data_IF_941275099913
#
_entry.id   IF_941275099913
#
_cell.length_a   1.000
_cell.length_b   1.000
_cell.length_c   1.000
_cell.angle_alpha   90.00
_cell.angle_beta   90.00
_cell.angle_gamma   90.00
#
_symmetry.space_group_name_H-M   'P 1'
#
loop_
_entity.id
_entity.type
_entity.pdbx_description
1 polymer ?
#
# COMPACT_ATOMS: atom_id res chain seq x y z
N UNK A 1 22.56 -8.22 -19.79
CA UNK A 1 21.67 -7.35 -19.57
C UNK A 1 20.57 -8.07 -18.00
N UNK A 2 21.48 -7.20 -17.21
CA UNK A 2 20.31 -7.84 -16.05
C UNK A 2 20.37 -6.13 -15.68
N UNK A 3 18.82 -5.59 -15.71
CA UNK A 3 18.50 -4.79 -15.30
C UNK A 3 18.50 -4.61 -13.91
N UNK A 4 18.69 -4.07 -13.06
CA UNK A 4 19.36 -2.83 -11.75
C UNK A 4 18.15 -3.24 -11.02
N UNK A 5 18.07 -4.20 -9.82
CA UNK A 5 17.77 -3.11 -8.67
C UNK A 5 17.00 -2.23 -8.07
N UNK A 6 15.83 -2.53 -8.26
CA UNK A 6 14.08 -1.88 -7.68
C UNK A 6 14.29 -3.41 -6.90
N UNK A 7 13.96 -3.52 -5.33
CA UNK A 7 13.54 -4.02 -4.69
C UNK A 7 11.97 -4.10 -4.93
N UNK A 8 12.15 -5.76 -5.67
CA UNK A 8 10.52 -6.20 -6.12
C UNK A 8 10.65 -7.33 -5.37
N UNK A 9 9.57 -7.32 -4.65
CA UNK A 9 9.74 -8.97 -3.78
C UNK A 9 8.14 -9.19 -3.99
N UNK A 10 8.32 -10.66 -4.80
CA UNK A 10 6.74 -11.47 -5.24
C UNK A 10 6.20 -11.17 -3.50
N UNK A 11 4.86 -11.01 -3.80
CA UNK A 11 3.93 -10.86 -2.75
C UNK A 11 2.31 -11.48 -2.90
N UNK A 12 1.65 -11.93 -2.15
CA UNK A 12 0.42 -12.52 -2.30
C UNK A 12 -0.71 -10.83 -1.82
N UNK A 13 -1.31 -10.63 -2.61
CA UNK A 13 -1.98 -9.02 -2.76
C UNK A 13 -3.76 -9.80 -2.50
N UNK A 14 -4.05 -9.91 -1.60
CA UNK A 14 -5.95 -10.01 -1.21
C UNK A 14 -6.39 -9.36 -1.89
N UNK A 15 -7.96 -9.56 -2.53
CA UNK A 15 -8.99 -8.82 -3.24
C UNK A 15 -9.90 -9.85 -2.90
N UNK A 16 -10.93 -8.62 -3.19
CA UNK A 16 -12.76 -9.13 -2.80
C UNK A 16 -13.09 -10.78 -3.38
N UNK A 17 -12.51 -10.54 -4.75
CA UNK A 17 -12.86 -12.01 -5.78
C UNK A 17 -11.80 -13.45 -5.40
N UNK A 18 -10.40 -12.72 -4.78
CA UNK A 18 -9.60 -13.66 -4.93
C UNK A 18 -7.97 -13.42 -4.10
N UNK A 19 -7.16 -13.44 -4.94
CA UNK A 19 -5.77 -13.09 -4.95
C UNK A 19 -4.75 -12.97 -5.82
N UNK A 20 -4.08 -12.08 -5.94
CA UNK A 20 -2.94 -11.66 -7.12
C UNK A 20 -1.82 -12.12 -6.35
N UNK A 21 -0.51 -12.54 -7.36
CA UNK A 21 1.04 -12.91 -7.07
C UNK A 21 1.69 -12.10 -7.99
N UNK A 22 1.86 -10.73 -7.28
CA UNK A 22 2.92 -9.78 -7.70
C UNK A 22 3.85 -9.25 -7.21
N UNK A 23 4.95 -8.72 -7.88
CA UNK A 23 6.29 -7.91 -7.87
C UNK A 23 5.94 -6.55 -7.41
N UNK A 24 6.19 -6.48 -5.37
CA UNK A 24 6.01 -5.06 -5.32
C UNK A 24 6.99 -4.68 -4.71
N UNK A 25 7.12 -3.13 -4.64
CA UNK A 25 8.27 -2.34 -3.85
C UNK A 25 8.01 -2.43 -2.09
N UNK A 26 8.92 -1.73 -1.24
CA UNK A 26 8.61 -2.02 -0.11
C UNK A 26 7.74 -0.43 0.11
N UNK A 27 7.47 0.42 -0.73
CA UNK A 27 6.05 1.59 -0.54
C UNK A 27 4.99 1.25 -0.85
N UNK A 28 4.95 0.29 -1.62
CA UNK A 28 3.44 -0.14 -2.47
C UNK A 28 3.23 -1.21 -1.51
N UNK A 29 4.17 -2.02 -0.76
CA UNK A 29 3.58 -3.24 0.18
C UNK A 29 3.23 -2.50 1.78
N UNK A 30 3.82 -1.16 1.63
CA UNK A 30 3.82 -0.51 3.74
C UNK A 30 2.24 0.06 2.90
N UNK A 31 1.72 0.44 1.58
CA UNK A 31 0.33 0.74 1.12
C UNK A 31 -0.90 -0.21 1.15
N UNK A 32 -0.34 -1.41 1.06
CA UNK A 32 -1.28 -2.47 0.75
C UNK A 32 -1.22 -3.01 2.21
N UNK A 33 -0.98 -2.57 3.61
CA UNK A 33 -0.90 -3.29 4.54
C UNK A 33 -1.63 -2.24 5.19
N UNK A 34 -3.34 -2.61 5.51
CA UNK A 34 -4.14 -1.99 6.17
C UNK A 34 -4.00 -2.62 7.63
N UNK A 35 -3.17 -2.59 8.35
CA UNK A 35 -2.85 -3.33 9.71
C UNK A 35 -3.22 -4.57 9.94
N UNK A 36 -3.32 -5.45 9.28
CA UNK A 36 -3.29 -6.95 9.35
C UNK A 36 -2.29 -7.95 8.38
N UNK A 37 -2.74 -9.31 8.56
CA UNK A 37 -1.09 -10.29 8.31
C UNK A 37 -1.04 -9.98 7.14
N UNK A 38 -2.39 -9.38 5.64
CA UNK A 38 -2.35 -9.58 4.55
C UNK A 38 -2.40 -8.57 4.13
N UNK A 39 -1.68 -8.38 2.80
CA UNK A 39 -1.20 -7.09 2.43
C UNK A 39 -2.62 -7.08 1.31
N UNK A 40 -2.64 -6.21 0.70
CA UNK A 40 -4.13 -6.04 -0.34
C UNK A 40 -3.94 -5.34 -1.38
N UNK A 41 -4.24 -5.39 -2.51
CA UNK A 41 -4.41 -4.82 -4.00
C UNK A 41 -4.95 -3.45 -3.80
N UNK A 42 -6.03 -3.39 -3.01
CA UNK A 42 -6.65 -2.54 -3.07
C UNK A 42 -6.12 -0.78 -2.43
N UNK A 43 -5.13 -1.28 -1.69
CA UNK A 43 -4.40 -0.40 -1.02
C UNK A 43 -2.81 0.20 -1.89
N UNK A 44 -2.43 -1.25 -2.56
CA UNK A 44 -1.07 -1.06 -3.10
C UNK A 44 -1.25 0.00 -4.36
N UNK A 45 -2.72 -0.46 -4.82
CA UNK A 45 -3.36 0.58 -6.27
C UNK A 45 -3.26 -0.04 -7.39
N UNK A 46 -2.42 0.45 -8.24
CA UNK A 46 -2.39 0.21 -9.64
C UNK A 46 -1.06 -0.37 -10.32
N UNK A 47 -0.68 -1.71 -10.63
CA UNK A 47 0.03 -2.42 -10.83
C UNK A 47 0.43 -2.85 -12.70
N UNK A 48 1.31 -2.69 -13.13
CA UNK A 48 1.52 -2.97 -14.43
C UNK A 48 0.92 -4.49 -14.54
N UNK A 49 0.50 -5.26 -16.02
CA UNK A 49 0.33 -6.70 -15.76
C UNK A 49 1.66 -7.48 -15.84
N UNK A 50 2.91 -6.76 -16.44
CA UNK A 50 4.54 -7.72 -16.48
C UNK A 50 4.31 -7.86 -14.92
N UNK A 51 4.25 -7.21 -14.22
CA UNK A 51 4.43 -7.58 -12.50
C UNK A 51 3.55 -9.19 -11.70
N UNK A 52 2.72 -9.53 -12.95
CA UNK A 52 1.48 -10.38 -12.28
C UNK A 52 2.86 -11.33 -12.59
N UNK A 53 3.09 -12.56 -11.76
CA UNK A 53 3.36 -13.82 -11.95
C UNK A 53 2.00 -14.80 -12.11
N UNK A 54 0.86 -14.69 -11.46
CA UNK A 54 -0.18 -15.39 -11.35
C UNK A 54 -1.49 -14.87 -10.70
N UNK A 55 -2.81 -14.92 -10.67
CA UNK A 55 -3.45 -15.04 -9.85
C UNK A 55 -4.65 -16.51 -9.65
N UNK A 56 -5.52 -15.86 -8.73
CA UNK A 56 -6.78 -17.07 -8.17
C UNK A 56 -7.69 -16.21 -8.07
N UNK A 57 -8.80 -16.76 -8.91
CA UNK A 57 -10.21 -16.27 -8.86
C UNK A 57 -10.95 -17.24 -7.55
N UNK A 58 -11.76 -16.97 -6.89
CA UNK A 58 -12.49 -17.68 -5.78
C UNK A 58 -14.15 -18.19 -6.69
N UNK A 59 -14.03 -17.30 -7.94
CA UNK A 59 -15.34 -17.53 -8.42
C UNK A 59 -15.00 -19.00 -9.63
N UNK A 60 -13.73 -19.03 -9.85
CA UNK A 60 -13.43 -20.23 -10.53
C UNK A 60 -13.06 -21.23 -10.00
N UNK A 61 -12.57 -20.96 -8.78
CA UNK A 61 -12.01 -21.77 -7.60
C UNK A 61 -10.59 -22.42 -8.50
N UNK A 62 -10.01 -21.71 -9.02
CA UNK A 62 -8.77 -21.92 -10.01
C UNK A 62 -7.61 -20.55 -10.47
N UNK A 63 -6.60 -21.58 -9.97
CA UNK A 63 -5.24 -20.48 -10.66
C UNK A 63 -5.29 -20.32 -12.19
N UNK A 64 -4.55 -18.98 -12.27
CA UNK A 64 -4.56 -18.93 -13.88
C UNK A 64 -2.81 -18.03 -13.67
N UNK A 65 -2.43 -18.24 -14.82
CA UNK A 65 -0.93 -17.91 -14.71
C UNK A 65 -1.13 -16.57 -15.54
N UNK A 66 0.13 -15.74 -15.44
CA UNK A 66 0.63 -14.28 -15.81
C UNK A 66 -0.47 -13.09 -15.45
N UNK A 67 -1.06 -12.31 -15.81
CA UNK A 67 -1.82 -10.81 -15.40
C UNK A 67 -3.34 -11.37 -15.53
N UNK A 68 -4.23 -10.82 -14.06
CA UNK A 68 -5.92 -10.19 -14.59
C UNK A 68 -5.98 -8.99 -15.81
N UNK A 69 -6.92 -9.50 -16.53
CA UNK A 69 -7.13 -7.72 -16.87
C UNK A 69 -7.70 -6.79 -16.43
N UNK A 70 -7.07 -5.67 -16.54
CA UNK A 70 -7.35 -4.22 -15.79
C UNK A 70 -7.82 -4.05 -16.49
N UNK A 71 -9.20 -3.24 -16.23
CA UNK A 71 -10.13 -1.94 -16.33
C UNK A 71 -10.21 -0.98 -15.23
N UNK A 72 -9.56 0.33 -15.98
CA UNK A 72 -9.93 1.87 -14.96
C UNK A 72 -9.92 2.85 -15.68
N UNK A 73 -11.01 3.54 -14.84
CA UNK A 73 -11.33 4.77 -15.49
C UNK A 73 -11.04 5.76 -14.54
N UNK A 74 -11.06 7.04 -14.94
CA UNK A 74 -10.71 8.61 -14.19
C UNK A 74 -12.32 9.43 -13.45
N UNK A 75 -12.71 9.44 -12.72
CA UNK A 75 -13.99 9.91 -13.18
C UNK A 75 -13.96 11.39 -12.44
N UNK A 76 -12.80 11.79 -11.50
CA UNK A 76 -12.16 13.03 -11.12
C UNK A 76 -12.91 13.76 -10.15
N UNK A 77 -14.09 12.88 -9.52
CA UNK A 77 -15.06 13.35 -8.58
C UNK A 77 -14.67 13.70 -7.33
N UNK A 78 -15.54 14.53 -6.87
CA UNK A 78 -15.34 15.14 -5.44
C UNK A 78 -16.00 14.16 -4.51
N UNK A 79 -15.64 13.26 -3.64
CA UNK A 79 -16.08 12.45 -2.69
C UNK A 79 -16.67 13.25 -1.50
N UNK A 80 -15.90 14.84 -0.80
CA UNK A 80 -16.39 15.19 -0.01
C UNK A 80 -15.12 15.95 0.74
N UNK A 81 -15.04 16.77 1.81
CA UNK A 81 -13.57 17.38 2.70
C UNK A 81 -12.42 17.25 2.12
N UNK A 82 -12.92 17.68 0.59
CA UNK A 82 -11.57 18.34 -0.08
C UNK A 82 -10.70 16.80 -1.23
N UNK A 83 -11.61 15.72 -0.84
CA UNK A 83 -10.69 14.16 -1.58
C UNK A 83 -11.17 14.32 -2.63
N UNK A 84 -10.50 13.81 -3.89
CA UNK A 84 -11.35 13.95 -5.04
C UNK A 84 -11.26 12.16 -5.57
N UNK A 85 -11.76 11.92 -6.09
CA UNK A 85 -11.55 10.12 -6.53
C UNK A 85 -10.92 10.35 -7.92
N UNK A 86 -9.84 10.41 -7.83
CA UNK A 86 -9.25 10.44 -9.03
C UNK A 86 -8.79 9.49 -10.41
N UNK A 87 -8.84 8.44 -9.81
CA UNK A 87 -8.85 7.15 -10.27
C UNK A 87 -9.38 5.68 -10.20
N UNK A 88 -10.44 5.26 -10.49
CA UNK A 88 -10.97 3.57 -9.93
C UNK A 88 -10.33 2.28 -11.10
N UNK A 89 -10.27 1.65 -10.70
CA UNK A 89 -9.78 0.25 -11.47
C UNK A 89 -10.16 -0.95 -10.94
N UNK A 90 -10.50 -1.69 -12.08
CA UNK A 90 -11.07 -3.44 -11.13
C UNK A 90 -10.35 -4.15 -11.98
N UNK A 91 -9.62 -4.98 -11.59
CA UNK A 91 -8.63 -6.36 -12.25
C UNK A 91 -10.04 -7.55 -12.07
N UNK A 92 -9.92 -8.16 -13.60
CA UNK A 92 -10.97 -8.84 -13.92
C UNK A 92 -10.20 -10.43 -14.35
N UNK A 93 -11.14 -11.45 -13.78
CA UNK A 93 -10.57 -12.91 -14.10
C UNK A 93 -10.71 -13.23 -15.28
N UNK A 94 -9.33 -13.38 -16.63
CA UNK A 94 -9.70 -13.69 -17.79
C UNK A 94 -10.72 -14.51 -18.26
N UNK A 95 -10.96 -16.08 -17.32
CA UNK A 95 -11.43 -17.39 -17.49
C UNK A 95 -12.95 -17.08 -17.31
N UNK A 96 -13.73 -15.78 -16.77
CA UNK A 96 -14.72 -15.71 -15.97
C UNK A 96 -15.07 -14.34 -15.78
N UNK A 97 -14.75 -13.40 -16.64
CA UNK A 97 -14.72 -12.18 -16.26
C UNK A 97 -14.94 -11.64 -15.19
N UNK A 98 -15.06 -12.31 -13.98
CA UNK A 98 -15.11 -11.85 -12.69
C UNK A 98 -14.56 -10.87 -11.75
N UNK A 99 -14.75 -10.05 -11.27
CA UNK A 99 -13.98 -8.89 -10.63
C UNK A 99 -13.38 -9.59 -8.99
N UNK A 100 -11.63 -9.77 -9.47
CA UNK A 100 -11.11 -10.16 -8.15
C UNK A 100 -10.48 -9.16 -7.40
N UNK A 101 -10.51 -8.14 -7.56
CA UNK A 101 -9.82 -7.29 -7.51
C UNK A 101 -10.10 -5.35 -7.96
N UNK A 102 -10.44 -4.50 -6.54
CA UNK A 102 -10.52 -3.77 -7.36
C UNK A 102 -9.49 -2.43 -6.73
N UNK A 103 -9.47 -1.71 -6.98
CA UNK A 103 -8.58 0.13 -6.25
C UNK A 103 -9.29 1.19 -6.48
N UNK A 104 -8.85 2.34 -5.86
CA UNK A 104 -9.36 3.50 -5.79
C UNK A 104 -7.96 4.31 -5.82
N UNK A 105 -7.86 5.21 -6.02
CA UNK A 105 -7.30 6.23 -6.30
C UNK A 105 -7.73 7.82 -5.67
N UNK A 106 -7.42 8.33 -4.42
CA UNK A 106 -8.06 9.40 -4.32
C UNK A 106 -6.88 10.61 -3.97
N UNK A 107 -7.07 11.60 -4.37
CA UNK A 107 -6.42 13.10 -4.28
C UNK A 107 -6.54 13.81 -3.24
N UNK A 108 -5.97 13.97 -2.25
CA UNK A 108 -6.54 14.77 -0.92
C UNK A 108 -5.45 15.83 -0.69
N UNK A 109 -5.68 17.12 -0.59
CA UNK A 109 -4.72 18.47 -0.80
C UNK A 109 -3.90 18.79 0.31
N UNK A 110 -3.64 17.14 0.90
CA UNK A 110 -2.54 16.96 2.16
C UNK A 110 -1.29 16.32 1.57
N UNK A 111 -1.01 15.60 0.75
CA UNK A 111 0.16 15.26 0.51
C UNK A 111 0.76 15.40 -0.73
N UNK A 112 1.44 16.34 -0.81
CA UNK A 112 2.78 16.22 -1.93
C UNK A 112 3.77 15.17 -2.11
N UNK A 113 3.50 14.27 -2.85
CA UNK A 113 4.59 13.07 -2.97
C UNK A 113 6.00 13.77 -2.52
N UNK A 114 6.12 12.97 -1.29
CA UNK A 114 7.49 13.28 -0.86
C UNK A 114 8.29 12.06 -1.36
N UNK A 115 9.02 12.98 -2.41
CA UNK A 115 10.41 12.04 -3.17
C UNK A 115 11.13 11.35 -2.10
N UNK A 116 11.51 10.05 -1.83
CA UNK A 116 12.56 9.55 -1.44
C UNK A 116 14.10 10.27 -1.89
N UNK A 117 14.71 11.13 -0.98
CA UNK A 117 16.48 11.13 -1.54
C UNK A 117 17.20 11.86 -0.71
N UNK A 118 17.67 11.50 0.13
CA UNK A 118 19.06 12.39 0.78
C UNK A 118 19.59 13.71 1.68
N UNK A 119 19.70 13.37 2.67
CA UNK A 119 20.52 13.58 3.61
C UNK A 119 20.95 15.57 3.72
N UNK A 120 21.71 15.93 5.30
CA UNK A 120 22.28 15.59 5.53
C UNK A 120 22.07 15.59 7.54
N UNK A 121 22.90 14.77 8.54
CA UNK A 121 23.03 15.52 9.62
C UNK A 121 24.21 16.09 9.64
N UNK A 122 23.49 17.55 10.20
CA UNK A 122 24.82 18.36 10.77
C UNK A 122 24.58 18.66 12.48
N UNK A 123 24.99 17.68 12.99
CA UNK A 123 25.86 18.35 14.28
C UNK A 123 26.73 19.27 14.37
N UNK A 124 26.02 20.73 14.92
CA UNK A 124 26.90 21.44 16.12
C UNK A 124 25.94 22.41 16.17
N UNK A 125 25.74 22.87 17.37
CA UNK A 125 26.55 23.31 18.39
C UNK A 125 25.89 23.11 20.03
N UNK A 126 26.26 22.51 20.67
CA UNK A 126 26.64 23.21 22.46
C UNK A 126 25.88 24.43 22.90
N UNK A 127 25.09 24.09 23.94
CA UNK A 127 25.43 24.37 25.30
C UNK A 127 24.48 24.98 26.13
N UNK A 128 25.12 24.05 27.17
CA UNK A 128 24.78 24.28 29.09
C UNK A 128 23.06 24.40 29.63
N UNK A 129 22.76 23.90 29.97
CA UNK A 129 22.68 24.06 31.63
C UNK A 129 21.57 23.25 32.41
N UNK A 130 21.77 22.14 33.18
CA UNK A 130 20.72 22.41 34.31
C UNK A 130 20.43 20.94 34.91
N UNK A 131 21.41 20.84 35.87
CA UNK A 131 21.06 19.73 36.69
C UNK A 131 19.60 20.07 37.26
N UNK A 132 18.32 19.07 37.33
CA UNK A 132 17.54 18.72 38.71
C UNK A 132 17.29 17.24 39.01
N UNK A 133 17.44 16.67 39.82
CA UNK A 133 17.26 15.32 40.48
C UNK A 133 16.27 15.94 41.06
N UNK A 134 14.49 15.33 41.07
CA UNK A 134 13.80 15.25 42.17
C UNK A 134 12.90 14.44 42.17
N UNK A 135 12.93 13.28 43.09
CA UNK A 135 12.08 11.97 43.42
C UNK A 135 10.48 12.61 43.23
N UNK A 136 9.47 11.43 43.22
CA UNK A 136 8.20 10.91 43.86
C UNK A 136 7.58 10.45 42.63
N UNK A 137 7.07 9.02 42.85
CA UNK A 137 6.13 8.09 43.96
C UNK A 137 4.80 8.21 43.78
N UNK A 138 3.94 7.04 43.69
CA UNK A 138 2.74 6.85 43.66
C UNK A 138 1.96 6.44 42.15
N UNK A 139 1.34 5.85 41.78
CA UNK A 139 0.55 4.94 42.84
C UNK A 139 0.45 3.36 41.51
N UNK A 140 0.24 2.13 41.75
CA UNK A 140 -0.40 1.48 41.27
C UNK A 140 -1.82 1.52 41.78
N UNK A 141 -3.04 0.43 41.25
CA UNK A 141 -4.07 0.53 41.25
C UNK A 141 -5.33 1.00 40.18
N UNK A 142 -6.29 0.57 39.37
CA UNK A 142 -6.79 -0.38 39.57
C UNK A 142 -7.50 -1.35 38.50
N UNK A 143 -7.94 -2.66 38.30
CA UNK A 143 -8.69 -3.27 37.47
C UNK A 143 -9.35 -4.02 37.73
N UNK A 144 -10.16 -4.06 38.36
CA UNK A 144 -11.06 -5.06 38.39
C UNK A 144 -11.87 -5.65 37.69
#
# INVERSE_FOLDING_TARGET
MMIEGDDLSEKKLRGSGGHVFAKVTDEEQKKGNLGGPDLFLAGVGRLNEDRFSKYYCNKCEKEFQGSPTINYEKPNEDVGEGVTLIEKGEYRCTGCNNTIAQYRKFNSPEEPSRTRGSRDDNSNNRSRTGWIHFNSIFSWHDCI
#
